data_IF_660870728939
#
_entry.id   IF_660870728939
#
_cell.length_a   1.000
_cell.length_b   1.000
_cell.length_c   1.000
_cell.angle_alpha   90.00
_cell.angle_beta   90.00
_cell.angle_gamma   90.00
#
_symmetry.space_group_name_H-M   'P 1'
#
loop_
_entity.id
_entity.type
_entity.pdbx_description
1 polymer ?
#
# COMPACT_ATOMS: atom_id res chain seq x y z
N UNK A 1 20.73 -12.30 -0.55
CA UNK A 1 19.19 -12.48 0.14
C UNK A 1 18.10 -12.91 -0.67
N UNK A 2 17.40 -13.44 0.29
CA UNK A 2 16.21 -13.30 -0.38
C UNK A 2 15.97 -12.12 -0.37
N UNK A 3 15.70 -11.10 0.83
CA UNK A 3 14.74 -9.74 1.17
C UNK A 3 15.78 -8.80 0.19
N UNK A 4 16.35 -8.66 -1.04
CA UNK A 4 16.93 -8.42 -1.49
C UNK A 4 15.59 -7.27 -3.08
N UNK A 5 14.98 -8.44 -3.40
CA UNK A 5 14.16 -8.79 -3.93
C UNK A 5 12.98 -7.57 -4.05
N UNK A 6 12.68 -7.14 -2.49
CA UNK A 6 11.66 -6.33 -1.80
C UNK A 6 12.18 -4.98 -1.32
N UNK A 7 13.53 -5.19 -1.96
CA UNK A 7 13.71 -3.52 -2.12
C UNK A 7 13.63 -2.99 -2.90
N UNK A 8 13.81 -3.79 -4.45
CA UNK A 8 13.91 -3.19 -5.59
C UNK A 8 12.50 -2.06 -6.07
N UNK A 9 13.09 -1.25 -6.46
CA UNK A 9 12.32 -0.02 -7.16
C UNK A 9 13.18 -0.03 -8.83
N UNK A 10 12.13 0.07 -9.68
CA UNK A 10 12.06 0.81 -11.18
C UNK A 10 12.79 2.16 -11.54
N UNK A 11 14.20 2.00 -12.17
CA UNK A 11 14.85 3.38 -12.08
C UNK A 11 13.93 4.05 -12.74
N UNK A 12 14.07 5.51 -12.38
CA UNK A 12 13.26 6.61 -13.37
C UNK A 12 11.53 7.01 -12.71
N UNK A 13 11.44 5.82 -11.80
CA UNK A 13 10.18 6.00 -11.52
C UNK A 13 10.02 6.82 -9.65
N UNK A 14 9.07 7.85 -9.72
CA UNK A 14 8.89 8.19 -8.73
C UNK A 14 9.66 9.13 -7.87
N UNK A 15 10.42 10.01 -8.46
CA UNK A 15 11.35 10.31 -8.02
C UNK A 15 11.51 11.48 -6.84
N UNK A 16 9.97 12.06 -6.71
CA UNK A 16 9.73 12.95 -5.67
C UNK A 16 9.52 11.91 -4.49
N UNK A 17 9.19 10.38 -4.05
CA UNK A 17 8.81 9.97 -3.41
C UNK A 17 10.62 9.43 -2.75
N UNK A 18 11.18 8.74 -3.74
CA UNK A 18 12.64 8.94 -3.48
C UNK A 18 13.04 9.95 -2.59
N UNK A 19 12.97 11.26 -3.44
CA UNK A 19 13.39 12.45 -2.74
C UNK A 19 13.29 12.56 -1.05
N UNK A 20 11.51 12.20 -1.07
CA UNK A 20 11.11 12.24 0.26
C UNK A 20 11.37 11.18 1.50
N UNK A 21 12.30 10.03 0.73
CA UNK A 21 12.82 9.51 1.66
C UNK A 21 14.16 9.97 2.20
N UNK A 22 14.90 10.49 0.75
CA UNK A 22 16.00 10.75 1.16
C UNK A 22 15.68 12.06 2.38
N UNK A 23 14.84 12.53 2.20
CA UNK A 23 14.86 13.94 3.03
C UNK A 23 14.48 13.47 4.77
N UNK A 24 13.61 12.30 4.68
CA UNK A 24 13.45 11.27 5.96
C UNK A 24 14.77 11.10 6.79
N UNK A 25 15.29 10.01 5.70
CA UNK A 25 16.61 9.52 6.05
C UNK A 25 17.48 10.67 6.81
N UNK A 26 17.42 12.05 5.94
CA UNK A 26 18.03 13.67 6.86
C UNK A 26 17.73 13.74 8.12
N UNK A 27 16.73 13.54 8.38
CA UNK A 27 16.17 14.61 9.78
C UNK A 27 16.86 14.02 10.78
N UNK A 28 16.67 14.66 11.87
CA UNK A 28 17.95 14.22 12.64
C UNK A 28 17.09 13.45 13.86
N UNK A 29 15.75 13.89 13.55
CA UNK A 29 14.44 13.23 14.93
C UNK A 29 14.58 11.72 13.85
N UNK A 30 14.79 11.07 13.02
CA UNK A 30 15.21 10.22 12.61
C UNK A 30 16.49 9.22 12.28
N UNK A 31 17.30 9.99 13.24
CA UNK A 31 18.53 9.53 12.89
C UNK A 31 19.00 8.25 13.56
N UNK A 32 18.14 7.55 14.18
CA UNK A 32 17.78 6.04 14.51
C UNK A 32 17.10 5.62 14.33
N UNK A 33 15.99 5.57 13.56
CA UNK A 33 15.43 5.08 13.05
C UNK A 33 15.24 3.33 12.74
N UNK A 34 14.36 2.50 12.77
CA UNK A 34 14.42 1.07 12.69
C UNK A 34 13.16 1.02 11.16
N UNK A 35 13.63 -0.19 10.87
CA UNK A 35 12.20 -0.41 10.11
C UNK A 35 11.03 0.04 11.05
N UNK A 36 10.30 -0.58 12.53
CA UNK A 36 9.13 -0.25 12.41
C UNK A 36 8.77 1.16 13.07
N UNK A 37 9.94 1.73 13.08
CA UNK A 37 9.56 3.34 12.90
C UNK A 37 9.59 4.13 11.46
N UNK A 38 10.32 3.63 10.61
CA UNK A 38 9.65 4.11 9.62
C UNK A 38 8.65 3.92 8.97
N UNK A 39 7.99 2.37 9.36
CA UNK A 39 6.16 2.23 9.11
C UNK A 39 5.69 3.37 9.56
N UNK A 40 5.76 3.50 11.18
CA UNK A 40 5.17 4.27 11.89
C UNK A 40 5.32 6.20 10.77
N UNK A 41 6.12 6.10 10.75
CA UNK A 41 7.08 7.94 9.97
C UNK A 41 5.47 7.57 8.65
N UNK A 42 5.46 6.72 8.13
CA UNK A 42 4.34 6.62 6.89
C UNK A 42 2.95 6.56 7.29
N UNK A 43 3.02 6.07 8.62
CA UNK A 43 1.41 5.97 8.79
C UNK A 43 1.24 6.94 9.67
N UNK A 44 1.88 7.94 9.88
CA UNK A 44 1.31 9.29 10.59
C UNK A 44 1.21 10.30 9.42
N UNK A 45 2.09 10.32 8.33
CA UNK A 45 1.96 10.73 7.22
C UNK A 45 0.70 10.75 6.92
N UNK A 46 -0.04 9.00 6.25
CA UNK A 46 -1.26 9.30 5.95
C UNK A 46 -2.43 9.47 6.69
N UNK A 47 -2.14 9.15 8.34
CA UNK A 47 -3.50 10.00 9.16
C UNK A 47 -3.64 11.67 8.79
N UNK A 48 -2.07 12.20 9.16
CA UNK A 48 -2.22 13.67 9.19
C UNK A 48 -1.99 14.26 7.93
N UNK A 49 -1.78 13.95 6.91
CA UNK A 49 -0.81 14.68 5.37
C UNK A 49 -2.99 14.98 5.03
N UNK A 50 -3.87 14.96 5.48
CA UNK A 50 -5.09 15.23 4.23
C UNK A 50 -5.08 14.35 3.39
N UNK A 51 -4.80 12.97 3.44
CA UNK A 51 -4.88 12.03 1.65
C UNK A 51 -6.39 11.84 2.52
N UNK A 52 -7.08 11.07 1.46
CA UNK A 52 -8.66 10.93 1.39
C UNK A 52 -8.82 9.14 0.36
N UNK A 53 -9.48 8.53 0.99
CA UNK A 53 -10.43 7.48 0.53
C UNK A 53 -11.06 7.49 -0.40
N UNK A 54 -11.13 7.40 -1.93
CA UNK A 54 -12.09 7.08 -2.82
C UNK A 54 -12.09 6.31 -3.73
N UNK A 55 -13.24 6.06 -4.25
CA UNK A 55 -13.10 4.56 -5.57
C UNK A 55 -13.06 5.66 -6.84
N UNK A 56 -13.06 6.87 -7.25
CA UNK A 56 -12.85 7.16 -8.17
C UNK A 56 -11.75 8.42 -7.81
N UNK A 57 -10.09 8.35 -7.92
CA UNK A 57 -9.15 9.31 -7.54
C UNK A 57 -9.07 9.55 -9.02
N UNK A 58 -9.53 9.22 -10.22
CA UNK A 58 -8.96 9.68 -11.67
C UNK A 58 -8.16 8.67 -12.40
N UNK A 59 -7.30 8.75 -13.29
CA UNK A 59 -6.21 8.42 -13.81
C UNK A 59 -5.16 8.52 -12.91
N UNK A 60 -4.12 7.38 -12.68
CA UNK A 60 -2.78 7.70 -12.67
C UNK A 60 -1.66 7.85 -13.31
N UNK A 61 -0.75 8.20 -13.57
CA UNK A 61 0.34 8.06 -14.96
C UNK A 61 1.33 7.63 -13.84
N UNK A 62 2.45 7.41 -14.84
CA UNK A 62 3.99 6.88 -14.56
C UNK A 62 4.47 6.96 -13.44
N UNK A 63 4.40 8.07 -12.59
CA UNK A 63 4.91 8.35 -11.08
C UNK A 63 3.61 8.03 -10.43
N UNK A 64 2.77 6.72 -9.97
CA UNK A 64 1.73 6.82 -9.77
C UNK A 64 1.72 7.41 -8.19
N UNK A 65 2.71 6.61 -7.22
CA UNK A 65 3.30 7.21 -6.11
C UNK A 65 3.45 8.91 -6.17
N UNK A 66 3.82 9.40 -7.06
CA UNK A 66 4.22 10.75 -6.55
C UNK A 66 3.21 11.56 -6.69
N UNK A 67 2.15 10.62 -7.59
CA UNK A 67 0.50 11.59 -7.63
C UNK A 67 0.06 11.38 -6.61
N UNK A 68 0.18 10.22 -5.30
CA UNK A 68 -0.52 10.06 -4.74
C UNK A 68 -0.17 10.79 -3.89
N UNK A 69 1.18 10.29 -3.04
CA UNK A 69 1.82 11.64 -2.17
C UNK A 69 1.59 12.92 -1.97
N UNK A 70 1.75 13.37 -3.47
CA UNK A 70 1.88 15.25 -3.27
C UNK A 70 0.50 15.63 -4.24
N UNK A 71 0.15 15.14 -5.24
CA UNK A 71 -0.51 15.38 -5.97
C UNK A 71 -2.41 15.38 -6.13
N UNK A 72 -2.38 13.97 -5.75
CA UNK A 72 -4.21 14.16 -5.96
C UNK A 72 -4.27 13.60 -4.33
N UNK A 73 -3.79 13.51 -3.34
CA UNK A 73 -3.66 13.20 -2.06
C UNK A 73 -5.25 12.25 -1.87
N UNK A 74 -5.48 11.13 -2.92
CA UNK A 74 -6.92 10.74 -2.64
C UNK A 74 -6.65 9.23 -3.75
N UNK A 75 -7.26 8.17 -3.31
CA UNK A 75 -7.41 6.77 -4.06
C UNK A 75 -7.60 5.65 -3.07
N UNK A 76 -7.71 4.62 -3.46
CA UNK A 76 -8.12 3.15 -2.66
C UNK A 76 -7.19 1.97 -2.44
N UNK A 77 -7.45 0.83 -1.98
CA UNK A 77 -6.63 0.26 -1.21
C UNK A 77 -5.60 0.26 -1.79
N UNK A 78 -5.44 0.39 -3.04
CA UNK A 78 -4.37 -0.55 -3.96
C UNK A 78 -3.23 1.14 -4.19
N UNK A 79 -3.80 1.90 -4.36
CA UNK A 79 -3.19 3.16 -4.61
C UNK A 79 -2.43 3.65 -3.44
N UNK A 80 -3.12 3.46 -2.32
CA UNK A 80 -2.78 3.27 -0.78
C UNK A 80 -1.26 2.49 -0.46
N UNK A 81 -1.85 1.16 -0.76
CA UNK A 81 -0.56 0.05 -0.66
C UNK A 81 0.45 0.11 -1.46
N UNK A 82 0.33 0.58 -2.72
CA UNK A 82 1.40 0.90 -3.42
C UNK A 82 2.07 1.74 -3.35
N UNK A 83 1.70 2.94 -3.16
CA UNK A 83 2.57 4.12 -2.99
C UNK A 83 3.02 4.30 -1.36
N UNK A 84 2.79 3.43 -0.40
CA UNK A 84 3.08 3.05 1.13
C UNK A 84 4.55 1.66 0.66
N UNK A 85 4.34 1.15 -0.17
CA UNK A 85 5.52 0.05 0.00
C UNK A 85 6.19 0.69 -0.82
N UNK A 86 6.04 1.57 -2.16
CA UNK A 86 7.27 2.16 -2.90
C UNK A 86 8.05 3.41 -1.99
N UNK A 87 7.50 3.52 -0.84
CA UNK A 87 7.95 4.62 0.47
C UNK A 87 8.94 3.47 1.00
N UNK A 88 8.31 2.38 1.70
CA UNK A 88 9.14 1.82 2.50
C UNK A 88 10.27 1.02 1.79
N UNK A 89 10.29 1.06 0.82
CA UNK A 89 11.57 0.45 -0.36
C UNK A 89 12.66 1.64 -0.27
N UNK A 90 11.95 2.54 -0.49
CA UNK A 90 12.93 3.74 -0.66
C UNK A 90 13.73 4.24 0.51
N UNK A 91 12.70 3.54 1.71
CA UNK A 91 13.30 4.05 2.98
C UNK A 91 14.10 2.65 3.37
N UNK A 92 14.61 1.36 2.66
CA UNK A 92 15.56 0.78 2.63
C UNK A 92 14.78 -0.44 3.73
N UNK A 93 13.48 -0.25 3.93
CA UNK A 93 12.42 -1.19 4.44
C UNK A 93 11.74 -2.46 3.52
N UNK A 94 12.44 -3.78 3.55
CA UNK A 94 11.67 -4.60 2.61
C UNK A 94 10.32 -4.66 2.71
N UNK A 95 9.72 -4.65 1.59
CA UNK A 95 8.16 -4.28 1.50
C UNK A 95 7.57 -5.11 0.12
N UNK A 96 6.23 -5.60 0.42
CA UNK A 96 5.56 -5.76 -0.70
C UNK A 96 4.19 -5.62 -0.29
N UNK A 97 3.50 -5.99 -1.84
CA UNK A 97 1.83 -5.53 -1.68
C UNK A 97 1.28 -7.39 -1.65
N UNK A 98 0.41 -7.14 -0.76
CA UNK A 98 -0.19 -8.68 -0.92
C UNK A 98 -1.59 -8.51 -1.27
N UNK A 99 -2.49 -9.16 -1.73
CA UNK A 99 -3.80 -8.85 -2.38
C UNK A 99 -4.29 -9.96 -2.27
N UNK A 100 -5.86 -9.97 -1.72
CA UNK A 100 -6.75 -10.86 -1.36
C UNK A 100 -7.80 -10.42 -1.12
N UNK A 101 -9.05 -11.46 -0.45
CA UNK A 101 -10.42 -11.13 -0.37
C UNK A 101 -10.31 -11.07 1.49
N UNK A 102 -10.96 -9.57 1.71
CA UNK A 102 -10.79 -9.27 3.16
C UNK A 102 -12.52 -9.46 3.97
N UNK A 103 -12.72 -10.08 4.64
CA UNK A 103 -14.50 -10.50 4.93
C UNK A 103 -14.86 -11.59 3.78
N UNK A 104 -16.57 -11.76 4.13
CA UNK A 104 -17.03 -12.59 3.52
C UNK A 104 -18.19 -12.32 4.17
N UNK A 105 -19.14 -13.21 3.23
CA UNK A 105 -20.32 -13.72 4.20
C UNK A 105 -20.56 -15.10 4.13
N UNK A 106 -20.83 -15.80 5.83
CA UNK A 106 -21.56 -16.94 5.78
C UNK A 106 -22.78 -17.23 4.90
N UNK A 107 -23.30 -18.23 4.23
CA UNK A 107 -24.62 -18.56 3.83
C UNK A 107 -24.93 -19.35 4.42
N UNK A 108 -25.98 -18.88 4.80
CA UNK A 108 -27.08 -19.83 6.01
C UNK A 108 -27.89 -20.79 5.74
N UNK A 109 -27.86 -20.73 3.86
CA UNK A 109 -28.08 -22.41 3.01
C UNK A 109 -27.27 -23.34 3.35
N UNK A 110 -25.94 -23.11 2.84
CA UNK A 110 -25.31 -24.04 3.11
C UNK A 110 -23.80 -24.18 4.02
N UNK A 111 -23.74 -23.37 4.56
CA UNK A 111 -22.75 -23.33 5.42
C UNK A 111 -21.24 -22.67 4.54
N UNK A 112 -21.33 -22.36 3.72
CA UNK A 112 -20.28 -21.88 2.39
C UNK A 112 -20.17 -20.27 3.19
N UNK A 113 -18.32 -20.01 3.04
CA UNK A 113 -18.59 -18.19 3.00
C UNK A 113 -19.02 -17.80 1.63
N UNK A 114 -19.63 -16.94 1.37
CA UNK A 114 -19.80 -15.84 0.46
C UNK A 114 -18.05 -14.95 0.28
N UNK A 115 -17.47 -15.11 -0.86
CA UNK A 115 -16.54 -14.00 -1.00
C UNK A 115 -16.73 -13.55 -2.40
N UNK A 116 -16.91 -12.08 -2.49
CA UNK A 116 -17.40 -11.05 -3.73
C UNK A 116 -16.62 -10.47 -4.08
N UNK A 117 -16.15 -10.01 -5.30
CA UNK A 117 -15.62 -8.53 -5.61
C UNK A 117 -15.26 -7.68 -4.63
N UNK A 118 -16.01 -6.85 -4.20
CA UNK A 118 -16.06 -6.18 -3.21
C UNK A 118 -15.74 -6.60 -1.90
N UNK A 119 -15.38 -7.17 -1.69
CA UNK A 119 -14.42 -8.30 -0.60
C UNK A 119 -12.79 -7.98 -1.13
N UNK A 120 -12.57 -7.46 -2.21
CA UNK A 120 -11.13 -7.88 -2.98
C UNK A 120 -10.87 -6.84 -2.24
N UNK A 121 -9.06 -6.85 -1.55
CA UNK A 121 -8.89 -5.63 -0.82
C UNK A 121 -7.20 -5.78 -1.33
N UNK A 122 -6.40 -5.00 -1.13
CA UNK A 122 -4.69 -5.03 -1.20
C UNK A 122 -4.41 -4.25 0.46
N UNK A 123 -3.11 -4.68 0.31
CA UNK A 123 -2.47 -4.42 1.81
C UNK A 123 -0.91 -4.78 1.83
N UNK A 124 -0.09 -4.04 2.55
CA UNK A 124 1.15 -4.29 2.82
C UNK A 124 1.73 -5.78 3.70
N UNK A 125 3.50 -6.09 3.17
CA UNK A 125 3.82 -6.28 4.45
C UNK A 125 5.18 -6.22 4.09
N UNK A 126 5.74 -5.51 5.47
CA UNK A 126 6.79 -5.69 5.96
C UNK A 126 7.61 -6.43 6.32
N UNK A 127 9.16 -6.58 6.33
CA UNK A 127 9.99 -6.86 7.07
C UNK A 127 10.39 -6.13 8.15
N UNK A 128 10.23 -7.01 9.61
CA UNK A 128 11.12 -6.19 10.56
C UNK A 128 11.85 -7.68 11.09
N UNK A 129 13.42 -6.95 11.71
CA UNK A 129 13.68 -7.50 11.89
C UNK A 129 13.63 -8.67 13.20
N UNK A 130 13.71 -9.76 13.71
CA UNK A 130 13.65 -10.44 14.39
C UNK A 130 11.80 -10.69 14.87
N UNK A 131 11.25 -10.29 13.80
CA UNK A 131 9.70 -10.31 13.56
C UNK A 131 9.41 -11.25 12.48
N UNK A 132 10.17 -10.83 11.22
CA UNK A 132 9.53 -11.47 10.01
C UNK A 132 8.66 -10.56 8.93
N UNK A 133 7.75 -11.03 8.18
CA UNK A 133 7.00 -10.32 7.83
C UNK A 133 5.44 -9.94 8.95
N UNK A 134 5.48 -8.84 8.46
CA UNK A 134 4.15 -8.50 9.30
C UNK A 134 3.28 -7.46 8.66
N UNK A 135 1.96 -7.58 8.90
CA UNK A 135 1.39 -7.08 7.76
C UNK A 135 0.56 -5.71 8.43
N UNK A 136 0.74 -4.68 7.41
CA UNK A 136 0.18 -3.53 7.61
C UNK A 136 -0.61 -3.16 6.69
N UNK A 137 -1.36 -2.29 7.12
CA UNK A 137 -2.92 -2.24 6.09
C UNK A 137 -3.07 -0.48 5.77
N UNK A 138 -2.42 0.27 5.10
CA UNK A 138 -2.22 1.83 5.60
C UNK A 138 -3.38 2.34 4.81
N UNK A 139 -4.70 1.63 4.61
CA UNK A 139 -5.54 2.10 3.95
C UNK A 139 -6.38 2.46 5.56
N UNK A 140 -6.14 1.50 6.95
CA UNK A 140 -6.79 2.31 7.75
C UNK A 140 -6.24 3.63 8.28
N UNK A 141 -4.77 3.85 8.14
CA UNK A 141 -4.30 5.10 8.08
C UNK A 141 -5.39 6.49 7.69
N UNK A 142 -5.76 6.14 6.39
CA UNK A 142 -6.39 6.89 5.56
C UNK A 142 -8.23 7.36 6.17
N UNK A 143 -8.89 5.82 5.95
CA UNK A 143 -10.51 5.65 6.35
C UNK A 143 -10.26 4.58 7.20
N UNK A 144 -10.50 4.45 8.37
CA UNK A 144 -10.34 3.34 9.49
C UNK A 144 -11.45 2.81 9.62
N UNK A 145 -12.38 3.21 9.32
CA UNK A 145 -13.88 2.38 9.27
C UNK A 145 -14.26 1.75 7.78
N UNK A 146 -13.19 1.55 6.67
CA UNK A 146 -13.23 1.20 5.12
C UNK A 146 -12.27 -0.36 5.34
N UNK A 147 -11.51 -0.41 6.15
CA UNK A 147 -10.80 -1.84 6.49
C UNK A 147 -11.36 -2.98 6.88
N UNK A 148 -12.76 -2.80 7.76
CA UNK A 148 -13.26 -3.88 8.70
C UNK A 148 -14.52 -4.03 7.90
N UNK A 149 -15.63 -5.27 7.88
CA UNK A 149 -16.82 -5.74 7.34
C UNK A 149 -17.74 -4.36 7.52
N UNK A 150 -17.49 -3.08 8.06
CA UNK A 150 -18.98 -2.46 7.85
C UNK A 150 -18.83 -1.70 6.79
N UNK A 151 -18.13 -1.40 5.82
CA UNK A 151 -18.73 -0.79 4.83
C UNK A 151 -17.81 -1.17 3.79
N UNK A 152 -18.22 -2.03 2.86
CA UNK A 152 -17.92 -2.71 1.31
C UNK A 152 -17.98 -1.50 -0.13
N UNK A 153 -16.80 -0.98 -0.22
CA UNK A 153 -17.17 -0.06 -1.59
C UNK A 153 -16.43 -1.18 -3.03
N UNK A 154 -17.83 -0.99 -3.88
CA UNK A 154 -16.99 -1.95 -4.95
C UNK A 154 -16.39 -0.83 -5.55
N UNK A 155 -14.65 -1.58 -5.98
CA UNK A 155 -13.50 -0.73 -6.85
C UNK A 155 -14.42 -0.87 -8.10
N UNK A 156 -13.82 -0.46 -9.21
CA UNK A 156 -13.95 -0.01 -10.06
C UNK A 156 -13.88 -1.34 -10.73
N UNK A 157 -14.36 -1.66 -12.18
CA UNK A 157 -14.19 -3.29 -12.47
C UNK A 157 -12.93 -3.09 -12.82
N UNK A 158 -11.64 -4.25 -12.67
CA UNK A 158 -10.49 -4.20 -13.23
C UNK A 158 -9.52 -3.31 -12.83
N UNK A 159 -9.98 -2.69 -11.35
CA UNK A 159 -9.00 -1.36 -11.11
C UNK A 159 -7.74 -2.38 -10.14
N UNK A 160 -8.69 -3.29 -9.15
CA UNK A 160 -7.45 -4.06 -8.37
C UNK A 160 -6.09 -4.66 -9.41
N UNK A 161 -7.35 -5.36 -10.43
CA UNK A 161 -6.59 -6.37 -10.96
C UNK A 161 -5.56 -5.29 -11.96
N UNK A 162 -5.38 -4.42 -12.70
CA UNK A 162 -4.64 -3.82 -13.34
C UNK A 162 -3.59 -2.73 -12.48
N UNK A 163 -3.67 -2.37 -11.42
CA UNK A 163 -2.67 -2.04 -9.97
C UNK A 163 -1.51 -3.17 -9.98
N UNK A 164 -2.57 -4.77 -9.49
CA UNK A 164 -1.94 -5.65 -9.27
C UNK A 164 -0.94 -5.92 -10.22
N UNK A 165 -1.48 -6.32 -11.52
CA UNK A 165 -0.75 -6.82 -12.49
C UNK A 165 0.55 -5.82 -12.84
N UNK A 166 0.51 -4.48 -12.58
CA UNK A 166 2.09 -3.89 -12.78
C UNK A 166 1.97 -2.98 -13.63
N UNK A 167 0.67 -2.58 -14.45
CA UNK A 167 0.11 -1.37 -15.57
C UNK A 167 0.94 0.04 -15.14
N UNK A 168 1.07 -0.01 -13.88
CA UNK A 168 0.73 1.26 -12.78
C UNK A 168 2.07 1.13 -12.45
N UNK A 169 2.89 -0.05 -12.12
CA UNK A 169 4.07 0.20 -11.84
C UNK A 169 4.52 -1.37 -11.68
N UNK A 170 5.41 -2.05 -12.77
CA UNK A 170 5.88 -2.96 -13.29
C UNK A 170 6.88 -3.43 -12.28
N UNK A 171 7.28 -3.01 -11.22
CA UNK A 171 8.30 -3.51 -10.40
C UNK A 171 7.67 -4.14 -8.99
N UNK A 172 6.54 -3.72 -8.95
CA UNK A 172 5.75 -4.12 -7.72
C UNK A 172 4.74 -5.36 -7.65
N UNK A 173 4.69 -5.75 -9.47
CA UNK A 173 4.09 -6.71 -9.73
C UNK A 173 4.89 -7.81 -9.27
N UNK A 174 6.05 -7.56 -9.53
CA UNK A 174 6.83 -8.72 -9.17
C UNK A 174 7.06 -9.43 -7.71
N UNK A 175 6.48 -8.58 -6.88
CA UNK A 175 6.41 -9.02 -5.28
C UNK A 175 4.72 -9.15 -5.07
N UNK A 176 3.78 -9.36 -5.85
CA UNK A 176 2.95 -9.83 -5.68
C UNK A 176 2.38 -10.86 -5.05
N UNK A 177 1.67 -10.85 -3.86
CA UNK A 177 0.76 -12.28 -3.20
C UNK A 177 -0.59 -12.36 -3.10
N UNK A 178 -1.09 -13.29 -3.61
CA UNK A 178 -2.75 -13.25 -3.59
C UNK A 178 -2.56 -14.11 -2.51
#
# INVERSE_FOLDING_TARGET
SDLQEYLELPEGFNPRTLQLAAELQRDPRNARANHAQWVDVAMQRLRSGGYRYTLEPGVFGQHSADEFWFDKKAGFCEHIASSFVILMRALNVPARIVTGYQGGERNSVDDFWTVRQSDAHAWAEVWLEGQGWQRIDPTSAVAPGRTGTLQRLTPPRGAITNAILGTVNPALALNLRA
#
